data_IF_488852600903
#
_entry.id   IF_488852600903
#
_cell.length_a   1.000
_cell.length_b   1.000
_cell.length_c   1.000
_cell.angle_alpha   90.00
_cell.angle_beta   90.00
_cell.angle_gamma   90.00
#
_symmetry.space_group_name_H-M   'P 1'
#
loop_
_entity.id
_entity.type
_entity.pdbx_description
1 polymer ?
#
# COMPACT_ATOMS: atom_id res chain seq x y z
N UNK A 1 -57.39 20.43 -30.29
CA UNK A 1 -56.53 21.30 -29.42
C UNK A 1 -55.60 20.17 -29.16
N UNK A 2 -54.23 19.44 -29.02
CA UNK A 2 -53.40 18.43 -28.77
C UNK A 2 -53.01 18.59 -27.82
N UNK A 3 -52.69 18.14 -26.55
CA UNK A 3 -51.91 18.71 -25.36
C UNK A 3 -51.23 17.19 -25.08
N UNK A 4 -49.49 17.83 -25.88
CA UNK A 4 -48.87 16.76 -25.60
C UNK A 4 -48.21 16.32 -24.66
N UNK A 5 -48.34 15.47 -23.47
CA UNK A 5 -47.62 14.92 -21.98
C UNK A 5 -45.81 14.63 -22.45
N UNK A 6 -45.48 15.41 -21.89
CA UNK A 6 -44.00 15.18 -22.00
C UNK A 6 -43.53 13.62 -20.97
N UNK A 7 -42.29 13.03 -21.46
CA UNK A 7 -42.18 11.89 -20.73
C UNK A 7 -40.86 12.36 -19.48
N UNK A 8 -40.96 12.41 -18.47
CA UNK A 8 -40.36 12.50 -16.91
C UNK A 8 -39.15 11.09 -17.04
N UNK A 9 -38.09 11.34 -17.60
CA UNK A 9 -36.78 10.33 -17.58
C UNK A 9 -36.63 10.34 -15.48
N UNK A 10 -36.19 8.98 -15.56
CA UNK A 10 -35.32 8.89 -14.19
C UNK A 10 -34.61 9.46 -13.88
N UNK A 11 -33.97 10.46 -12.55
CA UNK A 11 -33.14 10.44 -12.18
C UNK A 11 -32.15 9.56 -12.18
N UNK A 12 -30.74 9.79 -12.22
CA UNK A 12 -29.92 8.57 -12.58
C UNK A 12 -29.33 8.44 -10.42
N UNK A 13 -29.30 7.34 -10.27
CA UNK A 13 -29.13 6.36 -8.68
C UNK A 13 -28.14 7.21 -8.15
N UNK A 14 -28.53 7.93 -6.53
CA UNK A 14 -27.05 8.36 -6.81
C UNK A 14 -25.92 7.25 -5.92
N UNK A 15 -24.66 7.38 -6.78
CA UNK A 15 -23.43 6.57 -6.29
C UNK A 15 -23.19 6.76 -4.45
N UNK A 16 -23.16 5.22 -4.01
CA UNK A 16 -22.66 5.14 -2.33
C UNK A 16 -21.33 5.76 -2.51
N UNK A 17 -20.40 5.97 -3.14
CA UNK A 17 -19.34 6.39 -3.15
C UNK A 17 -19.24 8.18 -2.95
N UNK A 18 -20.04 9.03 -2.69
CA UNK A 18 -20.43 10.21 -2.88
C UNK A 18 -20.43 10.47 -0.96
N UNK A 19 -20.53 9.53 -0.48
CA UNK A 19 -20.68 9.64 1.07
C UNK A 19 -19.05 9.39 1.80
N UNK A 20 -18.02 9.02 1.32
CA UNK A 20 -16.61 9.21 2.13
C UNK A 20 -16.21 10.24 1.79
N UNK A 21 -15.58 11.02 3.15
CA UNK A 21 -15.36 12.56 3.24
C UNK A 21 -14.14 12.05 2.26
N UNK A 22 -13.75 13.51 1.75
CA UNK A 22 -12.73 13.90 0.86
C UNK A 22 -11.03 14.10 1.88
N UNK A 23 -9.93 13.37 2.33
CA UNK A 23 -8.84 13.51 2.88
C UNK A 23 -8.34 14.96 2.23
N UNK A 24 -7.94 15.17 3.95
CA UNK A 24 -7.95 16.91 4.35
C UNK A 24 -6.36 17.08 3.89
N UNK A 25 -5.65 16.47 3.43
CA UNK A 25 -4.20 16.89 3.11
C UNK A 25 -4.43 17.63 1.53
N UNK A 26 -5.56 17.11 1.00
CA UNK A 26 -5.75 16.97 -0.77
C UNK A 26 -6.34 18.54 -0.40
N UNK A 27 -7.45 18.45 0.36
CA UNK A 27 -7.81 20.07 0.37
C UNK A 27 -6.87 21.18 0.14
N UNK A 28 -6.23 21.07 1.35
CA UNK A 28 -5.01 21.92 1.73
C UNK A 28 -4.30 22.05 0.86
N UNK A 29 -3.82 21.17 -0.05
CA UNK A 29 -2.83 21.25 -1.24
C UNK A 29 -3.53 21.68 -2.82
N UNK A 30 -5.26 21.98 -2.81
CA UNK A 30 -5.76 22.57 -4.00
C UNK A 30 -5.98 23.65 -3.36
N UNK A 31 -6.37 24.30 -2.67
CA UNK A 31 -6.16 25.49 -1.91
C UNK A 31 -4.94 26.27 -1.93
N UNK A 32 -3.95 25.79 -1.32
CA UNK A 32 -2.65 26.61 -1.85
C UNK A 32 -2.13 26.69 -3.63
N UNK A 33 -2.53 25.70 -4.46
CA UNK A 33 -2.15 25.90 -5.51
C UNK A 33 -3.34 26.18 -6.60
N UNK A 34 -4.36 26.02 -6.52
CA UNK A 34 -5.68 26.32 -7.35
C UNK A 34 -6.06 27.99 -6.88
N UNK A 35 -6.55 27.94 -5.38
CA UNK A 35 -6.95 28.93 -4.93
C UNK A 35 -5.84 30.17 -4.79
N UNK A 36 -4.65 29.58 -4.74
CA UNK A 36 -3.81 31.03 -4.52
C UNK A 36 -3.31 31.17 -3.33
N UNK A 37 -4.20 30.33 -2.14
CA UNK A 37 -4.43 30.69 -0.26
C UNK A 37 -3.26 30.52 0.06
N UNK A 38 -2.57 30.91 1.03
CA UNK A 38 -1.76 30.51 1.96
C UNK A 38 -2.08 28.86 2.88
N UNK A 39 -1.11 27.93 3.25
CA UNK A 39 -0.95 27.11 3.82
C UNK A 39 -1.51 27.32 5.01
N UNK A 40 -1.34 28.23 6.10
CA UNK A 40 -2.27 28.69 6.98
C UNK A 40 -3.70 29.01 6.94
N UNK A 41 -3.92 29.62 6.08
CA UNK A 41 -5.30 29.89 5.89
C UNK A 41 -6.28 28.59 5.37
N UNK A 42 -5.15 27.83 4.50
CA UNK A 42 -5.83 26.49 3.88
C UNK A 42 -6.17 25.74 4.97
N UNK A 43 -5.49 25.91 5.69
CA UNK A 43 -5.50 24.80 6.70
C UNK A 43 -6.44 25.37 7.57
N UNK A 44 -6.46 26.41 7.92
CA UNK A 44 -7.79 27.22 8.22
C UNK A 44 -8.93 26.56 8.09
N UNK A 45 -9.50 26.94 6.63
CA UNK A 45 -10.44 26.74 5.66
C UNK A 45 -10.75 24.83 6.02
N UNK A 46 -9.94 24.60 5.73
CA UNK A 46 -10.29 22.79 6.13
C UNK A 46 -10.34 22.21 7.40
N UNK A 47 -10.11 22.94 8.19
CA UNK A 47 -10.50 23.00 9.91
C UNK A 47 -11.46 23.08 9.65
N UNK A 48 -12.28 23.86 9.95
CA UNK A 48 -13.55 24.35 9.63
C UNK A 48 -14.96 23.71 8.80
N UNK A 49 -14.49 23.42 7.73
CA UNK A 49 -15.34 22.17 6.58
C UNK A 49 -15.17 20.90 7.69
N UNK A 50 -14.04 20.33 8.24
CA UNK A 50 -13.94 19.05 9.04
C UNK A 50 -14.69 19.11 10.15
N UNK A 51 -14.31 20.11 10.97
CA UNK A 51 -15.58 20.28 12.31
C UNK A 51 -16.69 20.32 11.79
N UNK A 52 -17.43 20.55 10.52
CA UNK A 52 -18.64 20.55 10.28
C UNK A 52 -19.46 19.89 9.80
N UNK A 53 -18.23 18.17 9.10
CA UNK A 53 -18.65 17.66 8.80
C UNK A 53 -19.39 18.00 7.15
N UNK A 54 -18.92 18.47 6.72
CA UNK A 54 -18.98 19.39 4.91
C UNK A 54 -17.47 19.17 4.30
N UNK A 55 -16.84 17.99 4.67
CA UNK A 55 -16.16 17.62 3.49
C UNK A 55 -15.76 16.21 2.72
N UNK A 56 -17.65 15.87 2.78
CA UNK A 56 -17.71 15.12 1.55
C UNK A 56 -17.83 15.30 0.41
N UNK A 57 -17.98 14.75 -0.64
CA UNK A 57 -17.50 15.19 -2.18
C UNK A 57 -19.04 15.71 -3.03
N UNK A 58 -20.02 15.17 -2.20
CA UNK A 58 -21.39 15.62 -2.27
C UNK A 58 -21.87 17.28 -1.94
N UNK A 59 -21.28 17.61 -0.68
CA UNK A 59 -21.38 18.40 0.28
C UNK A 59 -20.45 19.50 -0.60
N UNK A 60 -19.27 19.31 -1.03
CA UNK A 60 -18.74 20.32 -1.63
C UNK A 60 -19.10 20.75 -2.92
N UNK A 61 -19.72 20.02 -3.50
CA UNK A 61 -20.16 20.26 -5.10
C UNK A 61 -21.18 21.69 -4.85
N UNK A 62 -21.92 20.58 -3.70
CA UNK A 62 -22.93 22.38 -3.54
C UNK A 62 -22.43 23.15 -2.73
N UNK A 63 -21.40 23.27 -2.63
CA UNK A 63 -20.89 24.55 -1.26
C UNK A 63 -21.12 25.78 -1.97
N UNK A 64 -21.39 26.86 -1.59
CA UNK A 64 -21.48 27.90 -2.03
C UNK A 64 -20.89 28.99 -1.13
N UNK A 65 -20.74 30.24 -2.39
CA UNK A 65 -19.79 31.38 -1.72
C UNK A 65 -20.00 31.75 0.26
N UNK A 66 -21.43 32.18 -0.09
CA UNK A 66 -22.14 32.53 1.45
C UNK A 66 -21.83 31.50 2.46
N UNK A 67 -22.40 30.31 1.86
CA UNK A 67 -22.46 29.42 3.05
C UNK A 67 -20.84 29.19 3.71
N UNK A 68 -19.65 29.16 2.89
CA UNK A 68 -18.80 29.13 3.53
C UNK A 68 -17.93 30.53 4.43
N UNK A 69 -18.66 32.13 4.48
CA UNK A 69 -18.36 32.91 5.15
C UNK A 69 -19.39 32.84 6.15
N UNK A 70 -20.75 32.06 6.13
CA UNK A 70 -21.60 31.76 7.48
C UNK A 70 -20.96 30.57 8.45
N UNK A 71 -20.17 29.80 7.69
CA UNK A 71 -19.13 28.81 7.91
C UNK A 71 -18.22 29.51 8.70
N UNK A 72 -17.41 30.54 8.82
CA UNK A 72 -16.58 31.07 9.68
C UNK A 72 -15.06 30.89 8.96
N UNK A 73 -14.76 30.61 7.77
CA UNK A 73 -13.84 30.53 6.98
C UNK A 73 -12.94 32.01 7.02
N UNK A 74 -11.79 31.56 7.13
CA UNK A 74 -10.69 32.99 6.70
C UNK A 74 -10.47 33.48 5.29
N UNK A 75 -11.87 33.19 5.00
CA UNK A 75 -11.83 33.90 3.48
C UNK A 75 -12.62 34.98 3.14
N UNK A 76 -12.20 35.88 3.11
CA UNK A 76 -12.68 37.86 1.91
C UNK A 76 -12.51 37.67 0.53
N UNK A 77 -13.32 37.96 -0.08
CA UNK A 77 -13.77 38.57 -0.95
C UNK A 77 -13.22 37.94 -2.31
N UNK A 78 -12.71 38.12 -2.97
CA UNK A 78 -12.64 37.33 -4.31
C UNK A 78 -12.39 35.90 -4.34
N UNK A 79 -11.18 35.98 -2.97
CA UNK A 79 -10.42 34.58 -2.78
C UNK A 79 -11.66 33.63 -2.34
N UNK A 80 -12.77 33.90 -2.00
CA UNK A 80 -13.99 32.99 -1.76
C UNK A 80 -14.27 32.34 -2.97
N UNK A 81 -14.57 32.94 -4.10
CA UNK A 81 -15.35 32.58 -5.13
C UNK A 81 -14.11 31.24 -5.48
N UNK A 82 -12.78 31.75 -5.90
CA UNK A 82 -11.96 30.70 -6.23
C UNK A 82 -11.55 29.24 -5.12
N UNK A 83 -11.75 29.54 -3.76
CA UNK A 83 -11.70 28.41 -2.81
C UNK A 83 -13.07 27.80 -3.37
N UNK A 84 -14.09 28.04 -3.44
CA UNK A 84 -15.24 27.27 -3.59
C UNK A 84 -14.99 26.62 -5.21
N UNK A 85 -14.35 27.20 -6.07
CA UNK A 85 -14.48 26.37 -7.51
C UNK A 85 -13.05 25.62 -7.31
N UNK A 86 -11.78 25.49 -6.71
CA UNK A 86 -11.09 24.53 -6.16
C UNK A 86 -11.79 23.24 -5.38
N UNK A 87 -12.39 23.82 -4.46
CA UNK A 87 -13.11 22.41 -3.90
C UNK A 87 -14.12 22.11 -4.28
N UNK A 88 -14.99 22.29 -5.47
CA UNK A 88 -15.66 21.72 -6.51
C UNK A 88 -15.18 20.57 -7.30
N UNK A 89 -13.86 21.29 -8.12
CA UNK A 89 -12.73 20.83 -8.62
C UNK A 89 -12.24 19.29 -8.00
N UNK A 90 -11.98 19.34 -6.75
CA UNK A 90 -11.45 18.54 -5.79
C UNK A 90 -12.93 17.82 -5.05
N UNK A 91 -14.01 17.88 -6.09
CA UNK A 91 -15.23 17.00 -5.76
C UNK A 91 -14.97 16.04 -7.01
N UNK A 92 -15.02 16.50 -7.71
CA UNK A 92 -15.32 16.37 -9.29
C UNK A 92 -14.32 15.40 -9.38
N UNK A 93 -12.99 15.37 -9.33
CA UNK A 93 -11.72 14.66 -9.58
C UNK A 93 -11.61 13.17 -8.99
N UNK A 94 -12.93 12.89 -8.30
CA UNK A 94 -12.76 11.60 -7.31
C UNK A 94 -11.43 11.23 -6.32
N UNK A 95 -11.44 10.12 -5.57
CA UNK A 95 -10.46 9.97 -4.37
C UNK A 95 -9.00 10.07 -4.18
N UNK A 96 -8.30 10.54 -5.53
CA UNK A 96 -7.32 10.36 -6.20
C UNK A 96 -6.57 11.85 -6.97
N UNK A 97 -5.83 12.40 -6.05
CA UNK A 97 -5.08 13.63 -6.93
C UNK A 97 -4.47 13.50 -7.83
N UNK A 98 -4.37 14.35 -8.80
CA UNK A 98 -3.36 13.87 -10.35
C UNK A 98 -1.91 13.81 -9.67
N UNK A 99 -1.31 14.58 -8.87
CA UNK A 99 -0.06 14.34 -7.94
C UNK A 99 0.09 12.73 -7.30
N UNK A 100 -1.17 11.96 -6.80
CA UNK A 100 -0.91 10.99 -6.27
C UNK A 100 -1.17 9.63 -7.53
N UNK A 101 -1.87 9.74 -8.64
CA UNK A 101 -2.03 9.02 -9.95
C UNK A 101 -0.33 9.36 -10.74
N UNK A 102 -0.20 10.59 -10.79
CA UNK A 102 0.97 10.49 -11.20
C UNK A 102 2.38 10.26 -10.56
N UNK A 103 2.59 10.05 -9.40
CA UNK A 103 3.19 9.52 -8.43
C UNK A 103 2.87 7.98 -8.29
N UNK A 104 1.66 7.31 -8.46
CA UNK A 104 1.72 5.95 -8.50
C UNK A 104 1.87 5.46 -10.07
N UNK A 105 1.76 6.53 -10.79
CA UNK A 105 1.94 5.97 -12.29
C UNK A 105 3.36 6.01 -12.60
N UNK A 106 3.87 7.14 -12.08
CA UNK A 106 5.47 6.87 -12.01
C UNK A 106 6.72 6.05 -11.22
N UNK A 107 5.60 5.35 -9.96
CA UNK A 107 6.35 4.31 -9.54
C UNK A 107 6.03 2.72 -10.36
N UNK A 108 4.53 3.10 -11.18
CA UNK A 108 4.36 1.99 -11.83
C UNK A 108 5.74 2.14 -13.30
N UNK A 109 5.68 2.94 -14.01
CA UNK A 109 6.40 3.44 -14.83
C UNK A 109 7.93 2.61 -14.29
N UNK A 110 8.48 3.30 -13.32
CA UNK A 110 9.47 2.80 -12.95
C UNK A 110 9.88 1.12 -12.96
N UNK A 111 8.61 0.97 -12.06
CA UNK A 111 8.84 -0.54 -11.94
C UNK A 111 8.71 -1.28 -13.05
N UNK A 112 7.90 -0.91 -14.60
CA UNK A 112 8.10 -1.26 -15.95
C UNK A 112 9.80 -1.09 -16.63
N UNK A 113 9.83 0.53 -16.02
CA UNK A 113 11.34 0.27 -16.91
C UNK A 113 12.27 -0.69 -16.23
N UNK A 114 12.41 -0.97 -14.91
CA UNK A 114 13.12 -1.44 -14.32
C UNK A 114 12.84 -2.99 -14.82
N UNK A 115 11.76 -3.62 -15.30
CA UNK A 115 11.53 -4.94 -15.93
C UNK A 115 12.71 -4.74 -16.78
N UNK A 116 12.10 -3.88 -17.66
CA UNK A 116 13.13 -3.92 -19.01
C UNK A 116 14.43 -3.69 -18.73
N UNK A 117 15.12 -2.91 -18.12
CA UNK A 117 16.68 -2.95 -18.03
C UNK A 117 16.88 -4.30 -17.62
N UNK A 118 16.01 -5.06 -16.60
CA UNK A 118 17.43 -6.47 -16.44
C UNK A 118 16.51 -7.52 -16.79
N UNK A 119 15.69 -7.34 -17.89
CA UNK A 119 15.36 -8.73 -18.00
C UNK A 119 13.72 -8.85 -17.80
N UNK A 120 12.60 -8.93 -19.23
CA UNK A 120 11.48 -9.00 -18.62
C UNK A 120 10.83 -10.57 -17.83
N UNK A 121 10.87 -11.40 -17.23
CA UNK A 121 9.87 -12.43 -16.74
C UNK A 121 8.66 -12.39 -17.29
N UNK A 122 8.22 -11.98 -18.37
CA UNK A 122 6.98 -12.26 -18.80
C UNK A 122 6.94 -13.36 -19.87
N UNK A 123 7.39 -14.16 -20.49
CA UNK A 123 7.18 -15.11 -21.10
C UNK A 123 8.03 -16.06 -21.34
N UNK A 124 8.73 -16.18 -20.20
CA UNK A 124 8.69 -17.85 -19.72
C UNK A 124 8.61 -18.89 -19.05
N UNK A 125 8.11 -19.60 -19.12
CA UNK A 125 7.74 -20.49 -17.31
C UNK A 125 9.18 -20.60 -16.85
N UNK A 126 9.74 -19.88 -15.90
CA UNK A 126 11.28 -19.54 -15.72
C UNK A 126 10.60 -20.06 -14.05
N UNK A 127 11.00 -21.46 -13.83
CA UNK A 127 11.49 -22.08 -13.35
C UNK A 127 13.49 -21.24 -12.21
N UNK A 128 13.02 -20.02 -12.20
CA UNK A 128 13.83 -19.48 -11.72
C UNK A 128 14.39 -19.35 -10.26
N UNK A 129 14.90 -20.69 -10.17
CA UNK A 129 15.29 -20.85 -9.21
C UNK A 129 15.75 -19.56 -8.02
N UNK A 130 14.86 -19.54 -7.01
CA UNK A 130 15.23 -18.24 -6.30
C UNK A 130 15.98 -18.67 -5.25
N UNK A 131 17.16 -18.85 -5.36
CA UNK A 131 18.45 -19.04 -4.30
C UNK A 131 19.10 -18.22 -4.16
N UNK A 132 19.68 -18.23 -2.83
CA UNK A 132 20.45 -17.20 -2.52
C UNK A 132 21.97 -17.33 -2.48
N UNK A 133 22.10 -18.22 -2.75
CA UNK A 133 24.07 -19.23 -3.03
C UNK A 133 24.12 -18.88 -1.08
N UNK A 134 23.57 -19.34 -0.47
CA UNK A 134 24.07 -18.71 0.99
C UNK A 134 25.22 -19.05 1.36
N UNK A 135 26.09 -18.19 2.43
CA UNK A 135 27.02 -18.55 2.44
C UNK A 135 27.26 -18.64 4.49
N UNK A 136 27.25 -19.96 4.25
CA UNK A 136 27.58 -20.35 5.98
C UNK A 136 28.78 -20.32 6.81
N UNK A 137 29.63 -19.87 6.10
CA UNK A 137 31.46 -20.07 6.47
C UNK A 137 31.24 -18.81 7.54
N UNK A 138 30.87 -18.87 8.94
CA UNK A 138 31.12 -17.61 9.89
C UNK A 138 32.33 -17.18 9.49
N UNK A 139 33.83 -17.59 9.21
CA UNK A 139 34.65 -16.67 9.22
C UNK A 139 34.78 -15.43 8.26
N UNK A 140 34.29 -15.90 6.94
CA UNK A 140 33.78 -14.93 5.92
C UNK A 140 32.47 -13.92 6.51
N UNK A 141 31.89 -14.12 7.26
CA UNK A 141 30.56 -13.44 7.51
C UNK A 141 30.90 -12.09 8.81
N UNK A 142 32.23 -12.71 9.53
CA UNK A 142 32.85 -12.02 10.66
C UNK A 142 33.46 -10.66 10.17
N UNK A 143 32.94 -9.26 10.91
CA UNK A 143 33.33 -8.37 10.47
C UNK A 143 32.50 -7.36 9.37
N UNK A 144 31.61 -8.44 8.06
CA UNK A 144 31.07 -7.53 7.58
C UNK A 144 29.56 -6.94 7.91
N UNK A 145 29.47 -5.91 7.03
CA UNK A 145 28.35 -4.68 7.44
C UNK A 145 27.22 -4.54 6.46
N UNK A 146 26.43 -3.98 6.56
CA UNK A 146 25.13 -3.78 5.55
C UNK A 146 24.57 -2.40 5.74
N UNK A 147 24.00 -1.20 5.41
CA UNK A 147 23.32 -0.62 5.46
C UNK A 147 22.17 -1.32 4.61
N UNK A 148 20.75 -1.07 5.00
CA UNK A 148 19.52 -1.49 4.49
C UNK A 148 18.73 -1.01 5.47
N UNK A 149 17.22 -0.41 4.49
CA UNK A 149 15.97 -0.32 5.02
C UNK A 149 15.61 -1.37 6.38
N UNK A 150 15.20 -1.14 7.45
CA UNK A 150 14.80 -1.94 8.10
C UNK A 150 13.63 -3.03 7.19
N UNK A 151 13.30 -2.81 6.84
CA UNK A 151 11.97 -3.75 6.21
C UNK A 151 12.57 -4.56 4.77
N UNK A 152 13.58 -4.52 4.51
CA UNK A 152 14.33 -5.69 3.56
C UNK A 152 15.15 -6.52 4.93
N UNK A 153 15.73 -6.07 6.21
CA UNK A 153 16.02 -6.94 6.99
C UNK A 153 14.38 -7.80 7.98
N UNK A 154 13.57 -7.29 7.96
CA UNK A 154 12.76 -7.91 8.29
C UNK A 154 11.96 -8.95 6.84
N UNK A 155 11.88 -8.51 6.06
CA UNK A 155 11.49 -9.72 4.57
C UNK A 155 12.69 -10.64 5.17
N UNK A 156 13.68 -10.64 4.89
CA UNK A 156 15.07 -11.21 5.10
C UNK A 156 14.67 -12.40 5.98
N UNK A 157 14.55 -11.99 6.99
CA UNK A 157 14.37 -12.52 8.71
C UNK A 157 13.22 -13.96 8.52
N UNK A 158 11.93 -13.28 7.88
CA UNK A 158 10.78 -13.93 7.60
C UNK A 158 11.18 -14.96 7.10
N UNK A 159 11.36 -14.98 5.95
CA UNK A 159 11.96 -15.88 4.65
C UNK A 159 12.59 -17.11 5.51
N UNK A 160 13.66 -16.72 6.41
CA UNK A 160 14.82 -17.80 6.69
C UNK A 160 13.74 -18.35 8.35
N UNK A 161 13.29 -17.20 9.00
CA UNK A 161 12.07 -18.54 9.92
C UNK A 161 11.19 -19.54 9.30
N UNK A 162 10.39 -18.80 7.67
CA UNK A 162 9.50 -19.75 7.37
C UNK A 162 9.96 -20.95 6.63
N UNK A 163 11.52 -20.74 6.10
CA UNK A 163 12.22 -21.78 5.86
C UNK A 163 12.20 -22.87 6.93
N UNK A 164 12.48 -22.37 7.62
CA UNK A 164 12.69 -22.70 9.30
C UNK A 164 11.76 -23.76 9.52
N UNK A 165 10.15 -23.17 9.57
CA UNK A 165 9.53 -23.59 9.87
C UNK A 165 9.14 -25.35 8.79
N UNK A 166 9.87 -24.98 7.78
CA UNK A 166 9.86 -26.64 7.10
C UNK A 166 8.82 -25.91 5.41
N UNK A 167 8.94 -24.72 5.16
CA UNK A 167 8.34 -24.35 4.15
C UNK A 167 9.33 -24.47 2.52
N UNK A 168 8.70 -24.84 1.74
CA UNK A 168 9.75 -24.17 0.67
C UNK A 168 10.20 -22.98 0.46
N UNK A 169 11.21 -22.51 -0.44
CA UNK A 169 11.77 -21.22 -0.94
C UNK A 169 10.68 -20.52 -1.16
N UNK A 170 10.22 -21.07 -2.32
CA UNK A 170 8.96 -20.58 -2.87
C UNK A 170 8.08 -20.19 -2.32
N UNK A 171 7.43 -20.80 -1.46
CA UNK A 171 6.09 -20.60 -0.22
C UNK A 171 6.74 -19.44 0.35
N UNK A 172 8.11 -19.87 1.03
CA UNK A 172 7.84 -18.76 2.04
C UNK A 172 8.55 -17.72 1.92
N UNK A 173 9.02 -17.36 0.57
CA UNK A 173 9.27 -16.07 -0.13
C UNK A 173 7.61 -15.25 -0.24
N UNK A 174 6.68 -16.08 -0.82
CA UNK A 174 5.37 -15.39 -1.20
C UNK A 174 4.80 -15.05 0.42
N UNK A 175 4.80 -15.85 1.20
CA UNK A 175 4.21 -15.48 2.49
C UNK A 175 4.50 -14.37 3.50
N UNK A 176 6.49 -14.73 3.27
CA UNK A 176 6.86 -13.48 4.07
C UNK A 176 6.65 -12.09 3.51
N UNK A 177 6.54 -11.95 2.09
CA UNK A 177 6.00 -10.92 1.40
C UNK A 177 4.75 -10.10 1.82
N UNK A 178 3.94 -11.03 1.90
CA UNK A 178 2.57 -10.99 2.70
C UNK A 178 2.45 -10.37 3.85
N UNK A 179 3.42 -10.74 4.95
CA UNK A 179 3.70 -10.40 6.23
C UNK A 179 4.07 -9.35 6.46
N UNK A 180 5.23 -8.75 5.24
CA UNK A 180 6.23 -7.43 5.60
C UNK A 180 5.22 -6.69 5.20
N UNK A 181 4.83 -6.80 4.31
CA UNK A 181 3.39 -6.21 3.80
C UNK A 181 2.45 -5.84 4.91
N UNK A 182 2.26 -7.39 5.70
CA UNK A 182 1.15 -6.82 6.81
C UNK A 182 1.46 -5.59 7.99
N UNK A 183 2.67 -6.08 8.18
CA UNK A 183 3.67 -5.74 8.93
C UNK A 183 3.81 -3.44 8.38
N UNK A 184 4.01 -3.14 7.43
CA UNK A 184 4.08 -1.81 6.71
C UNK A 184 2.67 -0.84 7.14
N UNK A 185 1.98 -1.89 6.55
CA UNK A 185 0.37 -1.27 6.91
C UNK A 185 -0.29 -0.87 8.41
N UNK A 186 0.69 -2.10 9.09
CA UNK A 186 0.26 -1.89 10.79
C UNK A 186 0.61 -0.62 11.39
N UNK A 187 1.84 -0.04 10.85
CA UNK A 187 3.17 0.98 11.45
C UNK A 187 2.62 2.04 10.51
N UNK A 188 1.50 2.17 9.43
CA UNK A 188 1.47 3.24 8.02
C UNK A 188 0.32 4.32 9.34
N UNK A 189 0.57 5.44 8.32
CA UNK A 189 -0.54 6.25 9.10
C UNK A 189 -1.89 6.10 8.93
N UNK A 190 -2.58 5.06 8.01
CA UNK A 190 -3.62 5.20 7.18
C UNK A 190 -4.64 4.14 8.73
N UNK A 191 -5.64 4.14 8.88
CA UNK A 191 -5.95 3.33 9.66
C UNK A 191 -5.75 1.82 9.28
N UNK A 192 -5.75 0.40 10.11
CA UNK A 192 -5.54 -0.61 9.63
C UNK A 192 -7.17 -1.24 9.01
N UNK A 193 -7.31 -1.44 7.77
CA UNK A 193 -7.98 -1.92 7.28
C UNK A 193 -8.72 -3.62 7.76
N UNK A 194 -9.77 -3.41 8.46
CA UNK A 194 -10.51 -4.71 9.13
C UNK A 194 -10.46 -5.70 8.18
N UNK A 195 -9.71 -6.62 8.36
CA UNK A 195 -9.78 -7.63 7.50
C UNK A 195 -10.47 -8.80 7.98
N UNK A 196 -11.59 -8.99 6.84
CA UNK A 196 -12.79 -9.83 7.42
C UNK A 196 -12.03 -10.93 7.04
N UNK A 197 -11.11 -12.04 6.92
CA UNK A 197 -11.24 -13.32 6.55
C UNK A 197 -12.41 -13.49 6.74
N UNK A 198 -13.09 -14.70 5.66
CA UNK A 198 -13.85 -15.26 5.43
C UNK A 198 -13.65 -16.99 6.55
N UNK A 199 -14.60 -17.29 7.26
CA UNK A 199 -14.22 -18.18 8.13
C UNK A 199 -13.66 -19.75 7.69
N UNK A 200 -13.91 -19.86 6.49
CA UNK A 200 -13.38 -21.04 5.70
C UNK A 200 -12.22 -20.29 4.93
N UNK A 201 -11.45 -19.08 5.09
CA UNK A 201 -10.10 -18.82 4.13
C UNK A 201 -8.69 -19.77 5.04
N UNK A 202 -8.18 -20.77 4.55
CA UNK A 202 -7.02 -21.60 4.69
C UNK A 202 -6.25 -20.03 4.80
N UNK A 203 -5.51 -20.14 5.83
CA UNK A 203 -4.52 -19.06 6.78
C UNK A 203 -3.12 -19.88 7.47
N UNK A 204 -2.06 -19.36 7.62
CA UNK A 204 -1.16 -19.93 8.42
C UNK A 204 -0.84 -18.22 9.25
N UNK A 205 -0.93 -18.79 10.49
CA UNK A 205 -0.47 -17.97 11.92
C UNK A 205 1.50 -17.85 11.63
N UNK A 206 1.71 -16.50 11.46
CA UNK A 206 3.37 -16.37 11.38
C UNK A 206 3.61 -15.26 12.47
N UNK A 207 4.02 -15.39 13.20
CA UNK A 207 4.21 -14.57 14.41
C UNK A 207 3.02 -13.41 14.81
N UNK A 208 1.90 -14.37 15.64
CA UNK A 208 1.07 -14.23 15.77
C UNK A 208 -0.27 -12.87 14.75
N UNK A 209 0.23 -13.26 13.42
CA UNK A 209 -0.46 -12.61 11.96
C UNK A 209 -0.97 -13.84 11.34
N UNK A 210 -2.20 -13.68 11.09
CA UNK A 210 -3.00 -14.91 10.37
C UNK A 210 -2.45 -14.32 8.84
N UNK A 211 -2.02 -15.13 7.77
CA UNK A 211 -1.46 -14.90 6.64
C UNK A 211 -2.47 -15.70 5.64
N UNK A 212 -3.61 -14.96 4.56
CA UNK A 212 -4.38 -16.00 3.99
C UNK A 212 -3.32 -16.72 3.08
N UNK A 213 -3.52 -18.03 2.30
CA UNK A 213 -3.34 -18.94 2.04
C UNK A 213 -3.86 -19.39 0.66
N UNK A 214 -3.51 -19.67 -0.43
CA UNK A 214 -3.92 -20.79 -1.39
C UNK A 214 -3.35 -22.17 -1.90
N UNK A 215 -3.31 -23.06 -2.21
CA UNK A 215 -3.06 -23.37 -3.00
C UNK A 215 -2.81 -23.74 -4.36
N UNK A 216 -2.01 -24.11 -5.11
CA UNK A 216 -2.05 -23.50 -6.50
C UNK A 216 -2.52 -25.17 -7.24
N UNK A 217 -3.48 -25.28 -7.75
CA UNK A 217 -3.80 -26.33 -8.23
C UNK A 217 -2.60 -27.64 -9.57
N UNK A 218 -1.68 -26.31 -9.90
CA UNK A 218 -0.82 -26.67 -11.41
C UNK A 218 0.63 -27.52 -10.04
N UNK A 219 0.99 -26.57 -9.32
CA UNK A 219 2.57 -27.06 -8.54
C UNK A 219 1.89 -27.78 -7.21
N UNK A 220 0.81 -27.39 -6.53
CA UNK A 220 0.26 -28.24 -5.35
C UNK A 220 0.81 -27.32 -4.42
N UNK A 221 2.07 -26.55 -4.20
CA UNK A 221 2.74 -25.00 -3.90
C UNK A 221 1.91 -24.22 -2.99
N UNK A 222 1.76 -23.79 -1.66
CA UNK A 222 1.31 -22.73 -1.07
C UNK A 222 1.50 -21.31 -1.26
N UNK A 223 1.19 -20.74 -1.63
CA UNK A 223 1.07 -18.98 -1.98
C UNK A 223 0.29 -18.20 -0.95
N UNK A 224 0.62 -17.00 -0.41
CA UNK A 224 0.21 -15.97 0.48
C UNK A 224 -0.76 -15.10 -0.89
N UNK A 225 -1.84 -14.91 -0.28
CA UNK A 225 -2.83 -13.71 -0.66
C UNK A 225 -2.64 -12.67 0.31
N UNK A 226 -2.83 -11.49 -1.01
CA UNK A 226 -2.92 -10.07 -0.27
C UNK A 226 -3.66 -9.54 -1.66
N UNK A 227 -4.70 -8.94 -0.90
CA UNK A 227 -6.02 -8.31 -1.16
C UNK A 227 -6.72 -8.81 -2.90
N UNK A 228 -6.82 -9.96 -2.30
CA UNK A 228 -7.17 -10.70 -3.26
C UNK A 228 -6.28 -11.27 -4.55
N UNK A 229 -4.95 -11.21 -4.82
CA UNK A 229 -4.06 -11.35 -5.33
C UNK A 229 -3.22 -12.15 -4.57
N UNK A 230 -2.47 -13.26 -5.63
CA UNK A 230 -1.84 -14.25 -5.64
C UNK A 230 -0.33 -13.87 -5.45
N UNK A 231 0.30 -13.80 -4.48
CA UNK A 231 2.02 -13.30 -4.02
C UNK A 231 3.12 -13.89 -4.72
N UNK A 232 3.55 -13.52 -5.96
CA UNK A 232 4.67 -14.59 -6.70
C UNK A 232 5.63 -14.18 -5.77
N UNK A 233 6.75 -15.61 -5.64
CA UNK A 233 7.77 -15.43 -4.52
C UNK A 233 8.63 -14.46 -5.36
N UNK A 234 9.16 -14.09 -6.80
CA UNK A 234 9.76 -13.35 -7.50
C UNK A 234 9.88 -12.06 -7.20
N UNK A 235 8.62 -11.36 -6.67
CA UNK A 235 8.26 -10.17 -5.96
C UNK A 235 9.52 -9.76 -4.86
N UNK A 236 9.33 -10.83 -3.46
CA UNK A 236 10.29 -11.13 -2.65
C UNK A 236 11.93 -11.28 -2.89
N UNK A 237 12.00 -12.19 -3.71
CA UNK A 237 13.59 -12.10 -4.18
C UNK A 237 13.77 -10.71 -5.12
N UNK A 238 13.62 -10.24 -5.88
CA UNK A 238 13.88 -9.48 -6.11
C UNK A 238 14.13 -7.76 -5.89
N UNK A 239 13.31 -7.95 -4.56
CA UNK A 239 13.13 -6.95 -3.69
C UNK A 239 14.61 -7.13 -2.49
N UNK A 240 14.78 -8.43 -2.50
CA UNK A 240 15.69 -8.37 -1.90
C UNK A 240 17.22 -8.31 -2.40
N UNK A 241 17.44 -8.76 -3.45
CA UNK A 241 18.67 -8.62 -4.26
C UNK A 241 19.16 -7.43 -5.13
N UNK A 242 17.45 -6.54 -5.06
CA UNK A 242 17.88 -5.11 -5.60
C UNK A 242 18.59 -4.37 -4.29
N UNK A 243 17.67 -4.79 -2.61
CA UNK A 243 18.53 -3.81 -1.62
C UNK A 243 19.43 -4.34 -0.94
N UNK A 244 19.92 -5.58 -0.96
CA UNK A 244 21.16 -5.66 -0.32
C UNK A 244 22.63 -6.26 -1.75
N UNK A 245 21.96 -6.43 -2.87
CA UNK A 245 23.18 -6.65 -3.85
C UNK A 245 24.16 -7.60 -3.69
N UNK A 246 25.70 -7.42 -3.28
CA UNK A 246 26.37 -8.64 -3.50
C UNK A 246 25.87 -9.14 -1.82
N UNK A 247 25.76 -8.17 -1.10
CA UNK A 247 26.13 -8.70 0.62
C UNK A 247 24.88 -9.67 0.42
N UNK A 248 23.61 -9.80 -0.54
CA UNK A 248 22.56 -10.69 0.01
C UNK A 248 22.78 -12.19 0.44
N UNK A 249 24.35 -13.01 0.07
CA UNK A 249 24.02 -14.15 0.35
C UNK A 249 25.17 -14.34 1.92
N UNK A 250 25.66 -13.39 1.94
CA UNK A 250 26.15 -13.27 3.47
C UNK A 250 25.07 -13.14 4.48
N UNK A 251 24.10 -11.68 3.81
CA UNK A 251 22.96 -11.65 4.99
C UNK A 251 22.56 -12.43 5.07
N UNK A 252 22.21 -13.31 4.46
CA UNK A 252 20.71 -14.78 4.26
C UNK A 252 21.64 -15.72 5.16
N UNK A 253 23.00 -16.03 4.99
CA UNK A 253 23.95 -16.78 5.77
C UNK A 253 23.85 -16.39 7.33
N UNK A 254 24.37 -15.63 7.73
CA UNK A 254 24.72 -14.65 9.17
C UNK A 254 22.83 -14.98 9.38
N UNK A 255 21.65 -14.61 8.99
CA UNK A 255 20.69 -14.86 9.57
C UNK A 255 20.13 -16.41 10.06
N UNK A 256 20.51 -17.57 8.47
CA UNK A 256 20.47 -18.61 9.42
C UNK A 256 21.23 -19.18 10.20
N UNK A 257 22.01 -18.65 10.37
CA UNK A 257 23.21 -19.13 11.41
C UNK A 257 22.48 -18.75 12.77
N UNK A 258 21.93 -17.38 12.66
CA UNK A 258 20.96 -16.80 14.26
C UNK A 258 19.80 -17.63 14.37
N UNK A 259 19.00 -18.45 13.33
CA UNK A 259 18.08 -19.11 13.36
C UNK A 259 18.33 -20.28 13.80
N UNK A 260 19.42 -20.95 13.35
CA UNK A 260 19.98 -22.29 13.82
C UNK A 260 20.18 -21.97 15.22
N UNK A 261 21.04 -21.12 15.86
CA UNK A 261 21.77 -20.81 17.06
C UNK A 261 20.67 -21.14 17.71
N UNK A 262 19.51 -20.08 18.09
CA UNK A 262 17.94 -19.80 18.59
C UNK A 262 17.36 -20.94 18.96
N UNK A 263 17.18 -22.02 17.63
CA UNK A 263 16.29 -23.30 17.87
C UNK A 263 17.48 -23.90 18.37
N UNK A 264 19.01 -24.42 18.73
CA UNK A 264 19.81 -25.38 19.20
C UNK A 264 19.01 -24.88 20.78
N UNK A 265 19.33 -23.87 21.65
CA UNK A 265 18.44 -23.17 22.76
C UNK A 265 17.42 -23.76 23.11
N UNK A 266 16.03 -23.48 21.79
CA UNK A 266 14.92 -23.68 22.47
C UNK A 266 15.22 -25.64 22.73
N UNK A 267 15.88 -26.36 22.13
CA UNK A 267 15.17 -27.59 21.92
C UNK A 267 16.17 -27.85 23.57
N UNK A 268 16.83 -27.17 24.28
CA UNK A 268 17.43 -27.92 25.65
C UNK A 268 16.77 -27.30 26.55
N UNK A 269 15.70 -26.32 26.52
CA UNK A 269 14.42 -25.96 27.32
C UNK A 269 13.15 -26.36 27.61
N UNK A 270 13.41 -27.72 27.11
CA UNK A 270 12.03 -28.48 26.82
C UNK A 270 12.54 -29.97 27.92
#
# INVERSE_FOLDING_TARGET
MAKRKAPTEPLPALDSADEVPVPLPRMIHALHTVAGVSVVDAIGIVRVLAQKKRHTPSRLRRLSAPELEELGAPCAGPTRDRVVEALREVASSGVMSEAERSSKQQRLREDVRLRRDWGDPGTGREDKSCAFDVVLTESTLRGRSVMVNRAAVLLAWAVVVLECMGFARNEALSLAQCYTSLAAEAHGPAPPTKRVMSENQPHVEFLRVKIPIIRLRHDGEYRGLKDGQVVPPTRAYDYLRRTMFQMLPYVMGALTLLANSLRLVSRFSA
#
